data_IF_749066439772
#
_entry.id   IF_749066439772
#
_cell.length_a   1.000
_cell.length_b   1.000
_cell.length_c   1.000
_cell.angle_alpha   90.00
_cell.angle_beta   90.00
_cell.angle_gamma   90.00
#
_symmetry.space_group_name_H-M   'P 1'
#
loop_
_entity.id
_entity.type
_entity.pdbx_description
1 polymer ?
#
# COMPACT_ATOMS: atom_id res chain seq x y z
N UNK A 1 18.15 -62.24 -2.04
CA UNK A 1 16.48 -61.49 -1.37
C UNK A 1 16.88 -59.82 -0.88
N UNK A 2 18.28 -59.36 -0.43
CA UNK A 2 18.49 -57.96 -0.06
C UNK A 2 17.78 -56.80 -0.85
N UNK A 3 18.17 -57.21 -2.29
CA UNK A 3 17.87 -56.43 -3.54
C UNK A 3 16.00 -56.11 -3.64
N UNK A 4 15.16 -57.19 -2.97
CA UNK A 4 14.16 -57.41 -3.60
C UNK A 4 13.35 -56.24 -2.38
N UNK A 5 14.07 -56.59 -1.44
CA UNK A 5 13.16 -55.83 -0.20
C UNK A 5 13.76 -54.27 -0.23
N UNK A 6 15.06 -54.27 -0.24
CA UNK A 6 15.68 -52.73 -0.98
C UNK A 6 14.26 -51.57 -1.46
N UNK A 7 13.91 -52.95 -3.04
CA UNK A 7 12.90 -51.98 -3.71
C UNK A 7 11.60 -51.71 -2.83
N UNK A 8 11.21 -52.57 -2.29
CA UNK A 8 10.19 -52.70 -1.62
C UNK A 8 10.23 -51.56 -0.75
N UNK A 9 11.45 -51.64 -0.07
CA UNK A 9 11.69 -50.51 1.00
C UNK A 9 11.41 -49.26 0.58
N UNK A 10 12.26 -48.74 -0.91
CA UNK A 10 12.01 -47.41 -1.67
C UNK A 10 10.72 -47.17 -2.46
N UNK A 11 9.97 -48.39 -2.80
CA UNK A 11 8.58 -48.23 -3.30
C UNK A 11 7.53 -47.74 -1.92
N UNK A 12 7.64 -47.98 -0.68
CA UNK A 12 7.00 -48.26 0.37
C UNK A 12 7.56 -46.10 0.87
N UNK A 13 8.89 -46.08 0.68
CA UNK A 13 9.43 -44.58 0.91
C UNK A 13 8.61 -43.71 -0.34
N UNK A 14 8.78 -43.72 -0.97
CA UNK A 14 8.25 -42.72 -1.72
C UNK A 14 6.84 -43.14 -2.36
N UNK A 15 5.62 -43.88 -1.90
CA UNK A 15 4.21 -43.90 -0.88
C UNK A 15 3.91 -43.00 -0.39
N UNK A 16 4.85 -42.93 0.85
CA UNK A 16 4.71 -42.05 2.47
C UNK A 16 5.52 -40.85 2.19
N UNK A 17 6.37 -40.73 1.18
CA UNK A 17 6.27 -39.42 0.79
C UNK A 17 5.27 -38.75 -0.01
N UNK A 18 4.78 -39.21 -1.09
CA UNK A 18 3.33 -38.83 -1.64
C UNK A 18 2.37 -38.76 -1.15
N UNK A 19 1.92 -39.29 0.39
CA UNK A 19 0.93 -39.16 0.81
C UNK A 19 0.98 -37.90 1.99
N UNK A 20 2.33 -37.68 2.55
CA UNK A 20 2.20 -37.04 3.24
C UNK A 20 3.32 -35.74 3.37
N UNK A 21 4.13 -35.76 2.34
CA UNK A 21 4.74 -34.46 2.18
C UNK A 21 4.39 -33.79 0.93
N UNK A 22 3.75 -34.18 0.15
CA UNK A 22 3.07 -33.22 -1.64
C UNK A 22 2.06 -32.82 -0.95
N UNK A 23 0.66 -32.89 -0.12
CA UNK A 23 0.11 -31.86 0.79
C UNK A 23 0.49 -30.72 1.38
N UNK A 24 1.72 -31.44 2.20
CA UNK A 24 2.43 -30.13 3.06
C UNK A 24 2.77 -29.15 1.67
N UNK A 25 3.23 -29.48 1.33
CA UNK A 25 4.20 -28.49 0.02
C UNK A 25 2.91 -27.82 -1.18
N UNK A 26 1.77 -28.62 -1.14
CA UNK A 26 0.72 -27.70 -1.77
C UNK A 26 -0.28 -26.74 -0.85
N UNK A 27 -0.37 -27.05 0.55
CA UNK A 27 -0.67 -26.03 1.40
C UNK A 27 0.16 -25.03 1.72
N UNK A 28 1.45 -24.60 2.00
CA UNK A 28 3.05 -23.79 1.28
C UNK A 28 2.91 -23.30 -0.33
N UNK A 29 2.37 -24.04 -0.72
CA UNK A 29 2.72 -22.89 -2.45
C UNK A 29 1.11 -22.66 -2.85
N UNK A 30 -0.24 -23.01 -1.90
CA UNK A 30 -1.35 -22.00 -1.96
C UNK A 30 -1.36 -20.92 -1.22
N UNK A 31 -0.86 -20.99 -0.05
CA UNK A 31 -0.49 -19.28 0.98
C UNK A 31 0.25 -18.66 -0.19
N UNK A 32 1.86 -18.97 -0.83
CA UNK A 32 2.50 -18.24 -1.13
C UNK A 32 1.59 -17.65 -2.36
N UNK A 33 1.09 -18.86 -3.48
CA UNK A 33 0.01 -18.24 -4.41
C UNK A 33 -0.55 -16.70 -4.22
N UNK A 34 -1.54 -17.07 -3.02
CA UNK A 34 -2.51 -16.56 -2.41
C UNK A 34 -1.91 -15.18 -2.12
N UNK A 35 -1.03 -15.18 -1.40
CA UNK A 35 0.33 -13.81 -0.78
C UNK A 35 0.35 -13.16 -2.31
N UNK A 36 1.10 -14.01 -3.52
CA UNK A 36 1.51 -12.91 -4.70
C UNK A 36 0.41 -12.69 -5.15
N UNK A 37 -0.86 -13.30 -5.35
CA UNK A 37 -2.22 -12.59 -5.81
C UNK A 37 -3.20 -11.70 -5.23
N UNK A 38 -2.67 -11.56 -4.12
CA UNK A 38 -3.10 -10.49 -3.37
C UNK A 38 -2.09 -9.07 -3.12
N UNK A 39 -0.96 -9.69 -3.33
CA UNK A 39 0.37 -8.28 -4.02
C UNK A 39 -0.20 -7.73 -5.25
N UNK A 40 0.02 -8.40 -6.12
CA UNK A 40 -0.38 -8.23 -7.64
C UNK A 40 -1.80 -7.14 -7.83
N UNK A 41 -3.07 -7.65 -6.32
CA UNK A 41 -4.45 -6.77 -6.68
C UNK A 41 -3.74 -5.26 -6.04
N UNK A 42 -2.98 -5.46 -4.69
CA UNK A 42 -2.17 -4.47 -4.30
C UNK A 42 -1.96 -3.39 -5.11
N UNK A 43 -0.59 -3.90 -6.12
CA UNK A 43 -0.13 -2.89 -6.92
C UNK A 43 -0.91 -2.73 -8.19
N UNK A 44 -1.99 -3.54 -8.54
CA UNK A 44 -2.84 -3.16 -9.24
C UNK A 44 -3.97 -2.22 -8.88
N UNK A 45 -3.91 -1.78 -7.45
CA UNK A 45 -4.48 -0.38 -7.04
C UNK A 45 -3.55 0.80 -7.25
N UNK A 46 -3.01 1.03 -7.99
CA UNK A 46 -2.21 1.80 -8.50
C UNK A 46 -2.65 3.27 -8.52
N UNK A 47 -3.72 3.38 -8.38
CA UNK A 47 -4.40 4.68 -8.03
C UNK A 47 -5.00 4.98 -6.96
N UNK A 48 -5.07 3.98 -5.36
CA UNK A 48 -5.33 4.39 -4.30
C UNK A 48 -3.77 5.46 -4.03
N UNK A 49 -3.16 5.48 -4.08
CA UNK A 49 -1.68 7.11 -3.32
C UNK A 49 -2.66 8.26 -4.02
N UNK A 50 -2.67 8.39 -4.98
CA UNK A 50 -3.52 9.37 -5.85
C UNK A 50 -4.79 9.38 -5.53
N UNK A 51 -5.91 9.28 -5.23
CA UNK A 51 -7.39 9.26 -4.14
C UNK A 51 -6.58 9.29 -2.90
N UNK A 52 -5.73 8.75 -1.94
CA UNK A 52 -5.19 9.59 -0.92
C UNK A 52 -4.65 11.08 -0.82
N UNK A 53 -3.84 11.10 -2.14
CA UNK A 53 -3.61 12.26 -2.13
C UNK A 53 -4.68 13.39 -2.31
N UNK A 54 -5.26 13.19 -3.29
CA UNK A 54 -6.51 13.91 -3.73
C UNK A 54 -7.58 14.15 -2.31
N UNK A 55 -7.73 13.00 -1.39
CA UNK A 55 -8.48 13.16 -0.27
C UNK A 55 -8.01 14.21 0.84
N UNK A 56 -6.09 13.89 1.08
CA UNK A 56 -5.83 15.05 1.94
C UNK A 56 -5.46 16.58 1.26
N UNK A 57 -5.40 16.88 0.00
CA UNK A 57 -5.72 17.62 -0.35
C UNK A 57 -7.31 18.46 -0.47
N UNK A 58 -8.45 17.94 -0.26
CA UNK A 58 -9.83 18.21 -0.26
C UNK A 58 -9.70 18.88 1.00
N UNK A 59 -9.43 18.55 2.22
CA UNK A 59 -8.77 18.46 3.43
C UNK A 59 -8.26 19.94 3.76
N UNK A 60 -7.12 20.18 2.44
CA UNK A 60 -6.80 21.56 3.17
C UNK A 60 -7.45 22.74 2.43
N UNK A 61 -8.16 22.58 1.82
CA UNK A 61 -8.96 23.40 0.79
C UNK A 61 -10.16 23.54 1.44
N UNK A 62 -10.47 25.09 1.58
CA UNK A 62 -11.63 26.07 2.17
C UNK A 62 -13.21 25.36 1.81
N UNK A 63 -13.73 24.91 2.30
CA UNK A 63 -15.37 24.84 1.93
C UNK A 63 -16.06 26.09 1.46
N UNK A 64 -16.88 25.96 0.48
CA UNK A 64 -17.35 26.56 -0.43
C UNK A 64 -18.30 27.34 0.85
N UNK A 65 -18.33 28.55 1.16
CA UNK A 65 -19.23 29.19 2.16
C UNK A 65 -20.51 29.63 1.16
N UNK A 66 -21.72 29.43 2.19
CA UNK A 66 -23.22 29.83 1.52
C UNK A 66 -23.12 31.64 2.31
N UNK A 67 -23.52 32.49 1.71
CA UNK A 67 -23.42 34.04 2.04
C UNK A 67 -24.57 34.41 1.49
N UNK A 68 -25.82 34.75 2.78
CA UNK A 68 -26.93 35.69 2.04
C UNK A 68 -26.46 36.96 2.33
N UNK A 69 -27.06 37.51 0.88
CA UNK A 69 -26.58 39.43 0.99
C UNK A 69 -28.08 39.65 0.67
N UNK A 70 -28.39 40.28 1.70
CA UNK A 70 -29.82 41.16 1.48
C UNK A 70 -30.64 39.81 0.98
N UNK A 71 -31.65 39.92 0.08
CA UNK A 71 -32.60 39.28 -0.77
C UNK A 71 -31.69 37.86 -1.56
N UNK A 72 -30.27 38.26 -1.86
CA UNK A 72 -29.30 37.66 -3.26
C UNK A 72 -28.95 36.43 -2.10
N UNK A 73 -28.57 35.38 -2.58
CA UNK A 73 -27.45 33.75 -1.79
C UNK A 73 -26.26 34.45 -2.71
N UNK A 74 -25.00 34.19 -1.85
CA UNK A 74 -24.21 34.27 -3.22
C UNK A 74 -23.19 32.81 -2.20
N UNK A 75 -22.13 32.60 -3.05
CA UNK A 75 -21.20 31.19 -2.98
C UNK A 75 -19.63 31.87 -2.77
N UNK A 76 -18.98 32.09 -1.45
CA UNK A 76 -17.88 32.77 -1.55
C UNK A 76 -16.54 31.36 -1.27
N UNK A 77 -15.59 31.17 -2.03
CA UNK A 77 -14.51 30.87 -2.17
C UNK A 77 -13.04 31.27 -2.50
N UNK A 78 -12.09 31.13 -1.61
CA UNK A 78 -10.80 32.11 -1.61
C UNK A 78 -11.41 33.97 -2.20
N UNK A 79 -11.90 34.02 -0.92
CA UNK A 79 -12.20 35.53 -0.93
C UNK A 79 -13.03 36.10 -2.79
N UNK A 80 -13.66 35.07 -3.15
CA UNK A 80 -14.22 35.21 -4.77
C UNK A 80 -15.65 35.19 -4.19
N UNK A 81 -16.74 35.85 -4.93
CA UNK A 81 -17.92 35.27 -4.91
C UNK A 81 -18.30 35.18 -6.39
N UNK A 82 -19.60 33.65 -5.98
CA UNK A 82 -20.01 33.02 -7.31
C UNK A 82 -21.63 33.04 -7.09
N UNK A 83 -22.32 33.46 -8.43
CA UNK A 83 -23.55 33.83 -8.51
C UNK A 83 -24.26 32.33 -8.52
N UNK A 84 -23.68 30.55 -8.75
CA UNK A 84 -24.14 30.11 -8.64
C UNK A 84 -23.17 29.07 -7.43
N UNK A 85 -23.47 27.93 -6.91
CA UNK A 85 -22.97 27.12 -6.25
C UNK A 85 -22.02 25.93 -6.78
N UNK A 86 -22.29 25.68 -8.10
CA UNK A 86 -21.79 25.00 -9.01
C UNK A 86 -20.34 25.91 -9.41
N UNK A 87 -20.30 26.75 -9.90
CA UNK A 87 -19.26 27.49 -10.12
C UNK A 87 -18.25 27.78 -9.11
N UNK A 88 -18.73 28.18 -7.94
CA UNK A 88 -17.75 28.14 -6.59
C UNK A 88 -17.03 26.75 -6.44
N UNK A 89 -18.11 25.43 -6.64
CA UNK A 89 -17.48 24.05 -6.64
C UNK A 89 -16.48 23.67 -7.34
N UNK A 90 -16.41 24.10 -8.80
CA UNK A 90 -15.54 24.09 -10.06
C UNK A 90 -14.52 24.58 -9.35
N UNK A 91 -14.23 25.95 -9.33
CA UNK A 91 -13.04 26.32 -8.51
C UNK A 91 -12.56 25.55 -7.96
N UNK A 92 -13.13 25.35 -6.71
CA UNK A 92 -12.96 24.10 -5.41
C UNK A 92 -12.52 23.12 -6.05
N UNK A 93 -12.77 22.56 -6.72
CA UNK A 93 -12.14 20.89 -7.37
C UNK A 93 -10.40 21.29 -8.37
N UNK A 94 -10.83 22.31 -9.02
CA UNK A 94 -9.59 23.09 -9.74
C UNK A 94 -8.33 22.97 -8.88
N UNK A 95 -8.72 23.87 -7.68
CA UNK A 95 -7.98 24.04 -6.55
C UNK A 95 -7.52 22.74 -5.84
N UNK A 96 -8.30 22.01 -5.46
CA UNK A 96 -8.32 20.62 -4.68
C UNK A 96 -6.75 19.90 -5.80
N UNK A 97 -6.98 19.84 -7.21
CA UNK A 97 -6.75 19.97 -8.38
C UNK A 97 -5.16 19.77 -8.10
N UNK A 98 -4.67 21.19 -7.81
CA UNK A 98 -3.49 22.05 -7.66
C UNK A 98 -2.31 21.81 -6.40
N UNK A 99 -3.46 21.78 -5.82
CA UNK A 99 -3.00 21.53 -4.46
C UNK A 99 -2.44 19.45 -4.44
N UNK A 100 -2.87 19.10 -4.76
CA UNK A 100 -2.49 17.15 -4.86
C UNK A 100 -1.22 17.48 -6.18
N UNK A 101 -1.17 18.03 -7.14
CA UNK A 101 -0.40 17.88 -8.49
C UNK A 101 1.19 18.70 -7.24
N UNK A 102 1.01 19.85 -6.57
CA UNK A 102 2.06 20.55 -6.08
C UNK A 102 2.56 19.15 -5.13
N UNK A 103 1.84 18.44 -4.37
CA UNK A 103 2.07 17.47 -3.37
C UNK A 103 2.97 16.51 -4.35
N UNK A 104 2.83 16.38 -5.59
CA UNK A 104 4.05 15.50 -5.97
C UNK A 104 5.55 16.09 -6.73
N UNK A 105 4.86 17.46 -6.87
CA UNK A 105 6.36 18.40 -7.29
C UNK A 105 7.18 17.76 -6.04
N UNK A 106 6.91 18.16 -4.84
CA UNK A 106 7.05 18.66 -3.45
C UNK A 106 8.10 17.24 -2.89
N UNK A 107 7.65 16.00 -3.59
CA UNK A 107 7.78 14.81 -2.83
C UNK A 107 9.73 14.26 -3.11
N UNK A 108 10.07 14.66 -3.88
CA UNK A 108 11.74 14.49 -4.35
C UNK A 108 12.08 15.79 -3.52
N UNK A 109 12.06 16.74 -3.75
CA UNK A 109 12.80 17.23 -2.24
C UNK A 109 12.32 16.95 -1.02
N UNK A 110 11.03 16.95 -0.71
CA UNK A 110 10.82 16.24 0.64
C UNK A 110 11.65 15.02 1.02
N UNK A 111 11.87 13.85 0.33
CA UNK A 111 12.54 12.77 0.16
C UNK A 111 14.25 13.05 0.92
N UNK A 112 14.50 14.46 -0.37
CA UNK A 112 15.81 14.48 0.08
C UNK A 112 16.14 15.04 1.33
N UNK A 113 15.31 16.12 1.66
CA UNK A 113 15.42 16.43 3.10
C UNK A 113 15.61 15.27 4.16
N UNK A 114 14.44 14.11 3.89
CA UNK A 114 14.14 13.25 5.04
C UNK A 114 15.44 12.39 4.73
N UNK A 115 16.97 12.77 5.01
CA UNK A 115 18.34 12.10 4.59
C UNK A 115 18.10 11.19 5.51
N UNK A 116 18.90 10.07 5.22
CA UNK A 116 19.07 8.46 5.09
C UNK A 116 18.82 7.84 6.63
N UNK A 117 18.68 8.74 7.44
CA UNK A 117 18.47 8.15 8.90
C UNK A 117 17.25 8.31 8.96
N UNK A 118 16.09 8.70 8.09
CA UNK A 118 14.85 8.62 8.36
C UNK A 118 14.01 8.01 7.65
N UNK A 119 14.47 6.82 6.60
CA UNK A 119 13.82 5.72 5.96
C UNK A 119 13.23 5.13 7.30
N UNK A 120 11.50 4.91 6.81
CA UNK A 120 11.17 3.74 7.66
C UNK A 120 11.99 2.28 7.73
N UNK A 121 12.23 2.01 9.10
CA UNK A 121 12.70 0.52 9.21
C UNK A 121 12.17 -0.11 8.99
N UNK A 122 12.52 -0.48 7.47
CA UNK A 122 11.58 -1.94 7.49
C UNK A 122 11.39 -2.99 8.53
N UNK A 123 10.17 -3.47 9.07
CA UNK A 123 10.49 -4.47 10.54
C UNK A 123 11.47 -5.32 9.58
N UNK A 124 12.32 -5.92 10.19
CA UNK A 124 13.51 -6.69 9.86
C UNK A 124 12.59 -8.00 9.25
N UNK A 125 13.37 -8.39 8.25
CA UNK A 125 12.94 -10.01 7.90
C UNK A 125 12.71 -11.05 8.81
N UNK A 126 11.86 -11.78 9.04
CA UNK A 126 12.17 -13.20 9.66
C UNK A 126 13.70 -13.83 10.08
N UNK A 127 14.44 -13.80 8.39
CA UNK A 127 15.73 -14.27 8.65
C UNK A 127 16.74 -13.32 9.20
N UNK A 128 16.55 -11.83 9.18
CA UNK A 128 17.28 -10.58 9.14
C UNK A 128 17.54 -10.90 11.54
N UNK A 129 16.04 -10.81 11.55
CA UNK A 129 15.73 -11.32 13.27
C UNK A 129 16.45 -12.06 13.53
N UNK A 130 16.64 -13.41 13.43
CA UNK A 130 17.30 -14.80 13.41
C UNK A 130 18.56 -14.49 13.50
N UNK A 131 19.13 -13.90 12.21
CA UNK A 131 21.21 -13.38 12.37
C UNK A 131 21.16 -12.88 13.41
N UNK A 132 20.68 -11.62 13.41
CA UNK A 132 21.18 -10.95 14.67
C UNK A 132 20.72 -11.34 16.10
N UNK A 133 19.61 -12.20 16.18
CA UNK A 133 19.76 -12.99 17.89
C UNK A 133 20.89 -13.74 17.60
N UNK A 134 21.17 -14.09 16.95
CA UNK A 134 22.47 -15.36 16.66
C UNK A 134 23.96 -14.70 17.02
N UNK A 135 23.88 -13.58 15.97
CA UNK A 135 25.26 -12.57 16.34
C UNK A 135 25.09 -12.00 17.95
N UNK A 136 23.82 -12.25 18.53
CA UNK A 136 24.15 -11.05 20.02
C UNK A 136 24.62 -12.34 20.79
N UNK A 137 24.07 -13.41 20.85
CA UNK A 137 24.46 -14.66 21.96
C UNK A 137 25.91 -15.31 21.94
N UNK A 138 26.76 -14.81 21.02
CA UNK A 138 28.46 -15.57 20.78
C UNK A 138 28.96 -14.23 21.44
N UNK A 139 28.84 -12.92 21.69
CA UNK A 139 29.56 -12.17 22.62
C UNK A 139 28.66 -12.34 24.31
#
# INVERSE_FOLDING_TARGET
MDSVYWACAFVLTCMAFYKYVLPVLKRFDAANTARIAQQARDVQDANAHVRHALDVADEQVEAVQEIRVGAATHYLFEAQAFSSREEAEEMRARRVGVVARRFYEELPSAMMARGPEAAPRSPLSARERASQRWKRTIH
#
